data_IF_295808716032
#
_entry.id   IF_295808716032
#
_cell.length_a   1.000
_cell.length_b   1.000
_cell.length_c   1.000
_cell.angle_alpha   90.00
_cell.angle_beta   90.00
_cell.angle_gamma   90.00
#
_symmetry.space_group_name_H-M   'P 1'
#
loop_
_entity.id
_entity.type
_entity.pdbx_description
1 polymer ?
#
# COMPACT_ATOMS: atom_id res chain seq x y z
N UNK A 1 3.38 23.87 -52.83
CA UNK A 1 2.62 23.46 -52.58
C UNK A 1 3.23 21.62 -52.93
N UNK A 2 3.04 20.43 -51.92
CA UNK A 2 1.71 20.49 -51.42
C UNK A 2 2.27 19.28 -49.75
N UNK A 3 1.81 20.30 -48.48
CA UNK A 3 1.79 19.35 -47.47
C UNK A 3 1.31 17.83 -47.41
N UNK A 4 1.48 16.80 -47.18
CA UNK A 4 0.93 16.02 -46.18
C UNK A 4 0.35 16.04 -45.15
N UNK A 5 -0.24 16.61 -44.88
CA UNK A 5 -0.58 16.40 -43.40
C UNK A 5 -1.50 15.15 -42.99
N UNK A 6 -0.29 14.23 -42.91
CA UNK A 6 -0.80 12.99 -41.90
C UNK A 6 -1.77 13.18 -40.73
N UNK A 7 -3.68 13.49 -40.87
CA UNK A 7 -4.28 13.76 -40.36
C UNK A 7 -4.32 12.25 -39.15
N UNK A 8 -4.01 12.30 -38.07
CA UNK A 8 -4.42 11.10 -36.81
C UNK A 8 -5.94 11.37 -36.69
N UNK A 9 -6.32 10.39 -37.41
CA UNK A 9 -7.90 10.48 -37.14
C UNK A 9 -7.97 9.76 -35.52
N UNK A 10 -8.63 10.32 -34.63
CA UNK A 10 -8.55 10.06 -33.41
C UNK A 10 -10.03 9.13 -33.62
N UNK A 11 -10.23 7.71 -34.00
CA UNK A 11 -11.49 7.27 -33.87
C UNK A 11 -11.49 7.17 -32.65
N UNK A 12 -12.85 8.38 -31.47
CA UNK A 12 -13.18 8.36 -30.22
C UNK A 12 -13.83 6.67 -30.01
N UNK A 13 -13.32 5.52 -30.02
CA UNK A 13 -13.87 4.36 -29.21
C UNK A 13 -14.05 4.69 -28.29
N UNK A 14 -15.56 4.80 -27.48
CA UNK A 14 -16.25 5.22 -26.78
C UNK A 14 -15.93 3.66 -26.01
N UNK A 15 -14.66 2.92 -24.91
CA UNK A 15 -14.74 2.01 -24.57
C UNK A 15 -15.31 2.42 -23.07
N UNK A 16 -16.36 1.92 -22.58
CA UNK A 16 -16.71 1.29 -21.38
C UNK A 16 -15.56 1.41 -20.31
N UNK A 17 -15.95 2.36 -19.34
CA UNK A 17 -15.15 3.21 -18.41
C UNK A 17 -14.47 1.73 -17.85
N UNK A 18 -15.18 0.64 -17.53
CA UNK A 18 -15.11 -0.84 -17.06
C UNK A 18 -15.89 -1.98 -17.74
N UNK A 19 -15.03 -3.11 -17.62
CA UNK A 19 -15.59 -4.18 -18.26
C UNK A 19 -15.24 -5.69 -17.31
N UNK A 20 -15.75 -6.67 -17.53
CA UNK A 20 -15.49 -7.78 -16.63
C UNK A 20 -16.22 -8.97 -17.33
N UNK A 21 -15.38 -9.86 -17.80
CA UNK A 21 -15.79 -10.72 -18.98
C UNK A 21 -17.00 -11.64 -18.32
N UNK A 22 -16.81 -12.11 -17.05
CA UNK A 22 -17.43 -13.57 -16.23
C UNK A 22 -17.09 -13.19 -14.83
N UNK A 23 -18.65 -12.92 -14.00
CA UNK A 23 -18.80 -12.83 -12.39
C UNK A 23 -19.67 -13.28 -12.21
N UNK A 24 -18.43 -14.28 -11.13
CA UNK A 24 -19.89 -15.44 -10.19
C UNK A 24 -19.28 -15.45 -8.90
N UNK A 25 -20.55 -15.51 -8.39
CA UNK A 25 -20.67 -15.40 -6.66
C UNK A 25 -21.49 -16.61 -5.65
N UNK A 26 -21.09 -17.53 -5.44
CA UNK A 26 -21.28 -18.92 -4.19
C UNK A 26 -21.64 -18.03 -3.50
N UNK A 27 -22.40 -18.72 -2.23
CA UNK A 27 -22.66 -18.42 -1.07
C UNK A 27 -23.23 -19.69 0.00
N UNK A 28 -22.52 -20.32 0.97
CA UNK A 28 -22.82 -21.50 1.81
C UNK A 28 -23.39 -20.45 2.95
N UNK A 29 -24.45 -20.86 2.89
CA UNK A 29 -25.23 -20.08 4.59
C UNK A 29 -25.22 -21.04 5.27
N UNK A 30 -24.77 -20.30 6.36
CA UNK A 30 -25.29 -21.86 7.87
C UNK A 30 -25.95 -20.82 9.24
N UNK A 31 -26.07 -21.12 10.22
CA UNK A 31 -26.73 -20.94 11.39
C UNK A 31 -25.75 -20.40 13.18
N UNK A 32 -26.39 -19.20 12.92
CA UNK A 32 -25.05 -19.12 14.58
C UNK A 32 -26.21 -19.26 15.27
N UNK A 33 -26.30 -19.25 16.64
CA UNK A 33 -26.98 -18.84 18.09
C UNK A 33 -27.20 -17.58 18.41
N UNK A 34 -26.41 -16.84 18.26
CA UNK A 34 -26.02 -15.54 18.55
C UNK A 34 -26.66 -14.72 16.99
N UNK A 35 -26.12 -15.02 16.15
CA UNK A 35 -25.95 -14.14 15.46
C UNK A 35 -26.87 -14.45 14.06
N UNK A 36 -27.68 -15.71 14.22
CA UNK A 36 -28.71 -15.77 13.48
C UNK A 36 -28.00 -16.36 11.91
N UNK A 37 -28.65 -16.01 10.87
CA UNK A 37 -27.86 -16.63 9.55
C UNK A 37 -26.55 -15.97 9.21
N UNK A 38 -25.67 -16.51 8.74
CA UNK A 38 -24.37 -16.19 8.81
C UNK A 38 -23.98 -16.86 7.51
N UNK A 39 -23.05 -16.15 6.97
CA UNK A 39 -22.45 -16.82 5.54
C UNK A 39 -21.11 -18.06 5.98
N UNK A 40 -20.83 -18.80 5.54
CA UNK A 40 -20.36 -19.74 6.12
C UNK A 40 -18.95 -19.62 5.36
N UNK A 41 -18.80 -19.92 3.79
CA UNK A 41 -18.17 -20.03 3.18
C UNK A 41 -18.72 -18.89 1.07
N UNK A 42 -17.68 -17.78 1.26
CA UNK A 42 -18.08 -17.09 -0.10
C UNK A 42 -16.83 -17.51 -1.19
N UNK A 43 -17.33 -17.80 -1.91
CA UNK A 43 -16.66 -18.35 -3.55
C UNK A 43 -16.70 -16.84 -4.46
N UNK A 44 -15.86 -15.54 -5.01
CA UNK A 44 -16.28 -14.77 -5.63
C UNK A 44 -14.84 -15.01 -6.84
N UNK A 45 -15.53 -15.33 -8.20
CA UNK A 45 -14.71 -15.57 -9.18
C UNK A 45 -14.98 -14.24 -10.24
N UNK A 46 -14.08 -13.85 -10.59
CA UNK A 46 -13.77 -13.23 -11.56
C UNK A 46 -13.30 -13.20 -13.03
N UNK A 47 -13.85 -13.14 -14.25
CA UNK A 47 -13.06 -13.10 -15.26
C UNK A 47 -11.93 -11.66 -15.44
N UNK A 48 -11.24 -11.57 -16.67
CA UNK A 48 -10.56 -10.54 -16.81
C UNK A 48 -11.49 -9.05 -16.81
N UNK A 49 -10.83 -8.45 -15.90
CA UNK A 49 -11.54 -6.69 -15.31
C UNK A 49 -10.49 -6.01 -16.45
N UNK A 50 -11.18 -4.81 -17.31
CA UNK A 50 -10.52 -4.05 -17.82
C UNK A 50 -11.36 -2.65 -17.05
N UNK A 51 -10.52 -1.45 -16.67
CA UNK A 51 -10.82 -0.68 -16.17
C UNK A 51 -10.03 0.75 -17.36
N UNK A 52 -11.05 2.01 -17.47
CA UNK A 52 -10.53 3.27 -18.40
C UNK A 52 -10.96 3.94 -17.92
N UNK A 53 -9.80 4.73 -17.13
CA UNK A 53 -10.09 6.24 -16.06
C UNK A 53 -9.48 7.02 -16.99
N UNK A 54 -10.44 8.22 -16.78
CA UNK A 54 -10.00 9.26 -17.09
C UNK A 54 -10.47 10.56 -15.90
N UNK A 55 -10.06 12.08 -16.26
CA UNK A 55 -10.30 13.10 -15.41
C UNK A 55 -11.53 13.60 -14.90
N UNK A 56 -12.10 13.20 -15.82
CA UNK A 56 -13.86 13.34 -16.14
C UNK A 56 -14.77 12.97 -15.69
N UNK A 57 -14.51 11.26 -14.89
CA UNK A 57 -15.20 10.25 -13.96
C UNK A 57 -14.81 11.24 -12.48
N UNK A 58 -14.08 11.95 -12.23
CA UNK A 58 -13.69 12.23 -10.89
C UNK A 58 -14.20 13.48 -10.43
N UNK A 59 -14.57 14.12 -11.57
CA UNK A 59 -15.36 15.53 -11.84
C UNK A 59 -16.73 15.41 -11.06
N UNK A 60 -16.84 15.42 -9.71
CA UNK A 60 -18.43 16.20 -8.68
C UNK A 60 -18.42 17.30 -9.68
N UNK A 61 -19.71 16.96 -10.57
CA UNK A 61 -21.00 17.53 -10.93
C UNK A 61 -21.36 18.60 -9.89
N UNK A 62 -21.03 19.99 -9.74
CA UNK A 62 -21.16 20.97 -8.86
C UNK A 62 -23.04 20.97 -9.60
N UNK A 63 -24.26 20.69 -8.85
CA UNK A 63 -25.23 20.88 -9.04
C UNK A 63 -25.73 22.42 -9.24
N UNK A 64 -25.24 23.22 -10.33
CA UNK A 64 -25.57 24.16 -10.46
C UNK A 64 -27.26 24.28 -11.17
N UNK A 65 -28.25 24.85 -9.61
CA UNK A 65 -29.40 25.65 -9.76
C UNK A 65 -30.51 25.31 -8.38
N UNK A 66 -30.11 25.63 -7.54
CA UNK A 66 -31.51 25.97 -6.19
C UNK A 66 -30.75 27.99 -5.85
N UNK A 67 -31.65 28.52 -7.08
CA UNK A 67 -31.81 29.40 -6.89
C UNK A 67 -32.71 29.72 -6.21
N UNK A 68 -33.19 29.55 -4.94
CA UNK A 68 -34.73 29.99 -4.87
C UNK A 68 -34.45 30.82 -3.47
N UNK A 69 -34.72 32.32 -3.30
CA UNK A 69 -35.01 33.15 -2.22
C UNK A 69 -34.74 32.72 -0.71
N UNK A 70 -33.94 33.93 -0.31
CA UNK A 70 -34.40 34.16 1.08
C UNK A 70 -35.33 34.38 2.36
N UNK A 71 -35.70 34.26 3.45
CA UNK A 71 -35.73 35.04 4.05
C UNK A 71 -34.66 34.47 5.68
N UNK A 72 -34.58 35.27 6.48
CA UNK A 72 -33.91 34.70 7.53
C UNK A 72 -34.65 34.40 8.29
N UNK A 73 -34.26 33.74 9.58
CA UNK A 73 -34.49 33.89 10.81
C UNK A 73 -33.60 33.40 12.00
N UNK A 74 -32.67 34.55 12.44
CA UNK A 74 -32.02 34.30 13.91
C UNK A 74 -32.89 34.04 15.26
N UNK A 75 -32.57 32.85 15.13
CA UNK A 75 -32.45 32.48 16.99
C UNK A 75 -31.45 31.83 17.41
N UNK A 76 -30.69 32.34 18.29
CA UNK A 76 -29.35 31.50 18.78
C UNK A 76 -30.02 30.63 19.93
N UNK A 77 -29.16 29.99 20.36
CA UNK A 77 -28.75 29.34 21.46
C UNK A 77 -27.08 28.56 22.09
N UNK A 78 -26.27 29.68 21.93
CA UNK A 78 -25.12 29.36 22.85
C UNK A 78 -25.62 28.31 23.99
N UNK A 79 -24.85 27.01 23.61
CA UNK A 79 -24.27 26.06 24.48
C UNK A 79 -22.70 25.41 24.25
N UNK A 80 -21.93 26.38 25.19
CA UNK A 80 -20.56 25.93 24.99
C UNK A 80 -20.51 24.34 25.61
N UNK A 81 -20.08 23.31 25.28
CA UNK A 81 -19.58 22.17 25.95
C UNK A 81 -18.34 22.00 25.63
N UNK A 82 -16.69 22.45 26.19
CA UNK A 82 -15.85 22.01 26.61
C UNK A 82 -16.26 21.04 27.46
N UNK A 83 -15.77 19.60 26.56
CA UNK A 83 -15.95 18.24 26.97
C UNK A 83 -14.94 17.96 26.51
N UNK A 84 -13.90 16.93 27.59
CA UNK A 84 -12.61 16.23 27.36
C UNK A 84 -13.14 14.95 26.81
N UNK A 85 -12.61 14.44 25.36
CA UNK A 85 -12.85 13.36 24.48
C UNK A 85 -12.44 12.19 25.39
N UNK A 86 -13.42 11.86 26.62
CA UNK A 86 -12.63 10.64 27.16
C UNK A 86 -12.05 9.10 26.66
N UNK A 87 -11.47 8.23 27.64
CA UNK A 87 -10.85 7.11 26.27
C UNK A 87 -12.16 6.21 25.93
N UNK A 88 -13.10 6.42 26.83
CA UNK A 88 -14.13 5.32 26.34
C UNK A 88 -14.88 4.98 24.53
N UNK A 89 -14.20 6.31 23.69
CA UNK A 89 -14.33 5.58 21.94
C UNK A 89 -13.43 4.19 21.57
N UNK A 90 -12.25 4.60 22.56
CA UNK A 90 -10.89 3.22 21.54
C UNK A 90 -11.59 1.62 21.83
N UNK A 91 -12.58 1.79 23.31
CA UNK A 91 -13.01 0.70 23.51
C UNK A 91 -14.29 0.40 23.29
N UNK A 92 -15.10 1.18 22.67
CA UNK A 92 -16.40 0.82 21.99
C UNK A 92 -15.70 0.54 20.56
N UNK A 93 -15.05 1.05 19.94
CA UNK A 93 -14.70 -0.03 18.39
C UNK A 93 -14.21 -0.94 18.82
N UNK A 94 -13.35 -1.28 19.83
CA UNK A 94 -12.46 -2.36 20.09
C UNK A 94 -14.12 -3.50 20.19
N UNK A 95 -15.04 -3.48 20.91
CA UNK A 95 -16.21 -3.80 21.09
C UNK A 95 -16.77 -4.06 20.17
N UNK A 96 -17.40 -3.04 19.31
CA UNK A 96 -17.78 -3.18 17.93
C UNK A 96 -17.03 -4.52 16.80
N UNK A 97 -16.24 -4.20 16.89
CA UNK A 97 -14.98 -4.82 15.68
C UNK A 97 -15.41 -6.38 16.70
N UNK A 98 -15.26 -6.73 17.78
CA UNK A 98 -15.43 -8.27 18.47
C UNK A 98 -16.99 -8.98 17.97
N UNK A 99 -18.26 -8.21 17.96
CA UNK A 99 -19.33 -7.83 17.72
C UNK A 99 -19.46 -7.99 16.04
N UNK A 100 -18.74 -7.81 15.30
CA UNK A 100 -18.78 -8.05 13.81
C UNK A 100 -17.61 -9.41 13.32
N UNK A 101 -17.21 -9.94 14.53
CA UNK A 101 -16.28 -11.22 14.08
C UNK A 101 -17.28 -12.07 14.09
N UNK A 102 -18.20 -11.91 14.41
CA UNK A 102 -19.00 -13.87 14.06
C UNK A 102 -19.50 -13.17 12.80
N UNK A 103 -19.86 -12.59 12.00
CA UNK A 103 -19.98 -11.68 10.47
C UNK A 103 -19.12 -12.20 9.32
N UNK A 104 -17.80 -12.42 9.53
CA UNK A 104 -16.99 -12.67 8.58
C UNK A 104 -17.39 -14.13 7.93
N UNK A 105 -17.16 -14.62 7.35
CA UNK A 105 -17.04 -15.76 6.69
C UNK A 105 -16.05 -16.59 7.57
N UNK A 106 -16.39 -18.16 7.52
CA UNK A 106 -15.45 -19.15 7.75
C UNK A 106 -14.40 -19.22 6.77
N UNK A 107 -14.84 -19.49 5.36
CA UNK A 107 -13.85 -19.45 4.18
C UNK A 107 -14.03 -18.07 3.00
N UNK A 108 -13.09 -17.37 2.75
CA UNK A 108 -13.25 -16.33 1.68
C UNK A 108 -12.48 -16.60 0.28
N UNK A 109 -12.74 -17.02 -0.76
CA UNK A 109 -11.78 -17.24 -1.54
C UNK A 109 -12.59 -16.20 -2.70
N UNK A 110 -11.18 -15.25 -3.63
CA UNK A 110 -11.95 -14.67 -4.31
C UNK A 110 -10.57 -14.89 -5.32
N UNK A 111 -11.26 -15.05 -6.81
CA UNK A 111 -9.93 -15.11 -7.79
C UNK A 111 -10.23 -13.65 -8.88
N UNK A 112 -9.40 -13.21 -9.08
CA UNK A 112 -9.43 -12.10 -10.76
C UNK A 112 -8.18 -12.98 -11.24
N UNK A 113 -7.92 -13.50 -12.71
CA UNK A 113 -6.72 -13.60 -13.45
C UNK A 113 -6.36 -12.47 -13.83
N UNK A 114 -6.93 -11.55 -14.17
CA UNK A 114 -6.28 -10.07 -15.06
C UNK A 114 -7.08 -9.04 -14.45
N UNK A 115 -6.11 -7.80 -14.23
CA UNK A 115 -6.72 -6.93 -13.70
C UNK A 115 -6.25 -5.41 -14.50
N UNK A 116 -6.33 -5.27 -15.82
CA UNK A 116 -5.83 -3.85 -16.40
C UNK A 116 -6.82 -2.71 -16.05
N UNK A 117 -5.73 -2.20 -15.60
CA UNK A 117 -5.89 -0.53 -15.76
C UNK A 117 -5.44 0.70 -16.24
N UNK A 118 -6.18 1.61 -17.35
CA UNK A 118 -5.57 2.64 -18.04
C UNK A 118 -6.08 3.63 -17.82
N UNK A 119 -5.36 4.46 -17.02
CA UNK A 119 -5.41 5.55 -16.74
C UNK A 119 -5.22 7.02 -17.68
N UNK A 120 -5.91 8.13 -17.95
CA UNK A 120 -5.73 9.45 -19.41
C UNK A 120 -5.99 10.46 -18.30
N UNK A 121 -4.98 11.05 -18.39
CA UNK A 121 -4.84 12.42 -18.01
C UNK A 121 -4.77 13.80 -19.19
N UNK A 122 -5.96 14.16 -19.75
CA UNK A 122 -6.35 14.77 -21.00
C UNK A 122 -4.91 15.79 -20.52
N UNK A 123 -5.56 16.52 -19.67
CA UNK A 123 -4.61 18.41 -19.34
C UNK A 123 -3.38 17.97 -19.22
N UNK A 124 -2.24 16.83 -18.66
CA UNK A 124 -1.06 16.89 -19.29
C UNK A 124 -0.34 15.88 -19.96
N UNK A 125 -1.35 15.30 -21.19
CA UNK A 125 -1.09 14.14 -21.94
C UNK A 125 -0.45 12.96 -20.91
N UNK A 126 -0.37 12.87 -19.97
CA UNK A 126 -0.73 11.08 -19.37
C UNK A 126 -1.35 10.23 -19.31
N UNK A 127 -0.44 9.30 -20.08
CA UNK A 127 -1.70 7.77 -20.09
C UNK A 127 -0.42 6.92 -19.85
N UNK A 128 -1.35 6.05 -19.48
CA UNK A 128 -0.93 5.07 -18.61
C UNK A 128 -1.40 3.97 -18.21
N UNK A 129 -0.81 2.39 -18.27
CA UNK A 129 -1.51 1.45 -17.98
C UNK A 129 -0.67 0.45 -17.02
N UNK A 130 -1.69 0.21 -16.70
CA UNK A 130 -1.41 -1.00 -15.07
C UNK A 130 -1.87 -2.25 -15.43
N UNK A 131 -0.84 -3.25 -15.13
CA UNK A 131 -1.54 -4.51 -15.64
C UNK A 131 -0.88 -5.48 -13.85
N UNK A 132 -2.49 -6.36 -13.54
CA UNK A 132 -1.94 -7.00 -12.22
C UNK A 132 -2.56 -8.45 -12.77
N UNK A 133 -2.03 -9.24 -12.71
CA UNK A 133 -1.83 -10.79 -13.22
C UNK A 133 -2.08 -11.74 -11.88
N UNK A 134 -3.28 -12.87 -11.49
CA UNK A 134 -3.30 -13.92 -11.04
C UNK A 134 -3.17 -13.41 -9.77
N UNK A 135 -4.39 -12.58 -9.77
CA UNK A 135 -4.80 -12.15 -8.05
C UNK A 135 -5.50 -13.23 -7.77
N UNK A 136 -5.54 -13.79 -6.28
CA UNK A 136 -6.15 -14.24 -5.75
C UNK A 136 -5.70 -14.39 -4.22
N UNK A 137 -7.25 -14.10 -3.66
CA UNK A 137 -7.27 -13.81 -1.93
C UNK A 137 -8.03 -15.11 -1.37
N UNK A 138 -7.39 -15.80 -0.47
CA UNK A 138 -8.32 -16.73 0.13
C UNK A 138 -8.16 -16.24 2.01
N UNK A 139 -9.51 -16.38 2.85
CA UNK A 139 -9.22 -16.04 3.71
C UNK A 139 -9.83 -17.69 4.74
N UNK A 140 -9.25 -17.57 5.50
CA UNK A 140 -9.96 -18.73 7.09
C UNK A 140 -10.33 -18.29 7.90
N UNK A 141 -11.47 -18.32 9.28
CA UNK A 141 -11.43 -17.98 10.05
C UNK A 141 -11.76 -19.17 10.87
N UNK A 142 -10.93 -18.88 11.70
CA UNK A 142 -10.75 -20.13 12.94
C UNK A 142 -11.12 -19.38 14.56
N UNK A 143 -11.02 -20.78 15.38
CA UNK A 143 -10.42 -20.56 16.74
C UNK A 143 -9.57 -20.64 16.97
N UNK A 144 -8.84 -19.83 17.93
CA UNK A 144 -7.48 -19.97 18.51
C UNK A 144 -7.20 -20.07 20.07
N UNK A 145 -7.22 -20.80 20.70
CA UNK A 145 -7.07 -20.88 22.02
C UNK A 145 -5.40 -20.73 22.43
N UNK A 146 -5.24 -19.42 22.75
CA UNK A 146 -3.90 -19.15 23.75
C UNK A 146 -4.03 -19.40 25.44
N UNK A 147 -2.93 -19.45 25.99
CA UNK A 147 -3.23 -19.72 27.66
C UNK A 147 -3.78 -18.94 28.26
N UNK A 148 -4.37 -17.57 27.76
CA UNK A 148 -5.58 -16.85 29.22
C UNK A 148 -6.43 -16.18 28.19
N UNK A 149 -6.48 -16.46 26.96
CA UNK A 149 -8.43 -15.94 26.27
C UNK A 149 -8.55 -16.65 24.99
N UNK A 150 -9.76 -17.00 25.04
CA UNK A 150 -10.06 -17.28 22.92
C UNK A 150 -10.04 -16.12 22.67
N UNK A 151 -9.35 -16.47 21.09
CA UNK A 151 -9.33 -15.19 20.05
C UNK A 151 -10.04 -16.23 19.01
N UNK A 152 -10.90 -14.95 17.92
CA UNK A 152 -11.14 -15.49 16.47
C UNK A 152 -9.58 -15.03 15.32
N UNK A 153 -9.56 -16.51 14.98
CA UNK A 153 -8.31 -16.38 14.00
C UNK A 153 -8.72 -15.97 12.63
N UNK A 154 -8.11 -14.92 12.46
CA UNK A 154 -7.97 -14.80 10.47
C UNK A 154 -7.05 -14.64 9.81
N UNK A 155 -6.89 -15.91 9.25
CA UNK A 155 -5.87 -15.36 8.12
C UNK A 155 -6.42 -15.47 6.89
N UNK A 156 -5.56 -14.56 6.40
CA UNK A 156 -5.59 -13.84 5.04
C UNK A 156 -4.07 -14.17 4.66
N UNK A 157 -4.12 -14.77 2.98
CA UNK A 157 -3.11 -14.93 2.14
C UNK A 157 -3.94 -14.11 0.61
N UNK A 158 -2.88 -13.54 0.38
CA UNK A 158 -2.60 -13.13 -1.00
C UNK A 158 -2.64 -12.86 -1.90
N UNK A 159 -2.28 -13.72 -3.04
CA UNK A 159 -1.11 -14.17 -3.97
C UNK A 159 -1.24 -13.19 -5.39
N UNK A 160 -0.21 -13.07 -5.84
CA UNK A 160 -0.23 -11.95 -7.57
C UNK A 160 1.06 -12.67 -8.09
N UNK A 161 0.23 -12.97 -9.31
CA UNK A 161 1.51 -13.54 -10.23
C UNK A 161 2.26 -12.40 -10.82
N UNK A 162 1.38 -11.45 -11.24
CA UNK A 162 2.57 -10.34 -11.93
C UNK A 162 2.19 -9.30 -11.56
N UNK A 163 2.92 -7.85 -11.58
CA UNK A 163 2.28 -6.41 -11.24
C UNK A 163 3.29 -5.77 -12.03
N UNK A 164 2.50 -4.81 -13.46
CA UNK A 164 3.21 -4.17 -13.81
C UNK A 164 2.83 -2.55 -13.81
N UNK A 165 3.51 -1.75 -13.38
CA UNK A 165 2.69 -0.71 -12.70
C UNK A 165 3.36 0.78 -13.89
N UNK A 166 2.52 1.46 -14.40
CA UNK A 166 2.68 2.43 -14.52
C UNK A 166 3.59 2.22 -16.55
N UNK A 167 2.66 1.50 -16.46
CA UNK A 167 3.39 0.77 -18.31
C UNK A 167 3.94 2.16 -19.41
N UNK A 168 4.42 2.27 -20.08
CA UNK A 168 4.50 3.00 -21.33
C UNK A 168 5.58 2.77 -22.13
N UNK A 169 4.96 2.48 -23.42
CA UNK A 169 5.64 1.93 -24.77
C UNK A 169 6.16 0.71 -24.36
N UNK A 170 5.78 -0.11 -23.99
CA UNK A 170 5.81 -1.81 -23.29
C UNK A 170 6.74 -1.84 -22.01
N UNK A 171 7.28 -0.65 -21.40
CA UNK A 171 8.26 -0.71 -20.36
C UNK A 171 7.23 -0.69 -18.95
N UNK A 172 7.48 -1.06 -18.03
CA UNK A 172 6.35 -0.75 -16.57
C UNK A 172 7.66 -0.01 -15.79
N UNK A 173 7.27 0.86 -15.33
CA UNK A 173 8.19 1.60 -14.29
C UNK A 173 8.29 0.83 -12.74
N UNK A 174 6.92 -0.24 -12.28
CA UNK A 174 7.57 -0.89 -11.63
C UNK A 174 7.10 -2.35 -11.87
N UNK A 175 8.19 -3.54 -12.00
CA UNK A 175 7.44 -5.10 -12.32
C UNK A 175 7.69 -5.28 -11.42
N UNK A 176 6.76 -6.48 -10.62
CA UNK A 176 6.97 -7.46 -9.52
C UNK A 176 6.47 -8.76 -10.10
N UNK A 177 7.37 -9.98 -10.28
CA UNK A 177 7.16 -11.18 -10.62
C UNK A 177 6.55 -12.39 -9.87
N UNK A 178 6.17 -11.79 -8.39
CA UNK A 178 5.54 -11.93 -7.72
C UNK A 178 5.27 -11.82 -6.60
N UNK A 179 4.10 -11.77 -5.58
CA UNK A 179 3.58 -10.84 -4.32
C UNK A 179 3.30 -12.22 -3.53
N UNK A 180 3.59 -12.31 -2.69
CA UNK A 180 2.77 -12.99 -1.96
C UNK A 180 2.21 -11.73 -0.32
N UNK A 181 1.14 -12.01 0.09
CA UNK A 181 0.99 -11.44 1.19
C UNK A 181 0.59 -12.33 2.30
N UNK A 182 1.01 -12.60 3.39
CA UNK A 182 0.25 -13.49 4.88
C UNK A 182 0.04 -12.38 5.88
N UNK A 183 -1.67 -12.55 6.60
CA UNK A 183 -2.23 -11.78 7.20
C UNK A 183 -2.72 -12.47 8.36
N UNK A 184 -2.15 -12.98 9.38
CA UNK A 184 -2.89 -13.40 10.29
C UNK A 184 -3.59 -12.34 11.68
N UNK A 185 -4.39 -12.26 11.79
CA UNK A 185 -5.08 -11.71 12.67
C UNK A 185 -6.43 -12.34 13.85
N UNK A 186 -5.88 -11.70 15.04
CA UNK A 186 -6.06 -12.34 16.56
C UNK A 186 -7.42 -11.44 16.83
N UNK A 187 -8.55 -11.56 16.97
CA UNK A 187 -9.60 -10.76 17.54
C UNK A 187 -10.11 -11.37 18.55
N UNK A 188 -9.80 -10.89 20.05
CA UNK A 188 -10.67 -11.68 21.31
C UNK A 188 -11.88 -11.85 21.34
N UNK A 189 -12.17 -12.49 21.87
CA UNK A 189 -13.88 -12.68 22.26
C UNK A 189 -14.34 -11.65 23.32
N UNK A 190 -13.22 -11.32 23.95
CA UNK A 190 -13.84 -10.41 25.09
C UNK A 190 -12.93 -9.12 24.99
N UNK A 191 -12.91 -7.54 24.53
CA UNK A 191 -12.54 -6.92 24.41
C UNK A 191 -11.62 -6.34 25.56
N UNK A 192 -11.19 -7.35 26.16
CA UNK A 192 -10.16 -7.37 27.09
C UNK A 192 -8.38 -7.24 27.52
N UNK A 193 -8.89 -7.63 25.68
CA UNK A 193 -6.91 -7.67 25.40
C UNK A 193 -7.14 -6.64 23.86
N UNK A 194 -5.84 -6.02 23.01
CA UNK A 194 -5.72 -5.16 22.13
C UNK A 194 -5.89 -6.29 21.22
N UNK A 195 -6.24 -6.32 19.78
CA UNK A 195 -6.58 -7.03 18.27
C UNK A 195 -4.67 -7.19 18.46
N UNK A 196 -4.25 -8.53 17.98
CA UNK A 196 -2.98 -8.35 17.16
C UNK A 196 -2.85 -8.95 15.53
N UNK A 197 -2.04 -8.76 15.13
CA UNK A 197 -1.90 -8.72 13.90
C UNK A 197 -0.81 -8.47 13.12
N UNK A 198 -0.14 -9.80 12.23
CA UNK A 198 0.85 -9.75 12.01
C UNK A 198 1.18 -10.09 10.64
N UNK A 199 1.39 -9.36 9.97
CA UNK A 199 1.73 -9.10 7.92
C UNK A 199 3.14 -9.94 7.53
N UNK A 200 3.14 -10.50 6.66
CA UNK A 200 4.14 -11.26 6.44
C UNK A 200 4.52 -10.46 4.64
N UNK A 201 5.32 -9.97 3.79
CA UNK A 201 5.03 -9.66 2.24
C UNK A 201 6.03 -10.03 2.01
N UNK A 202 5.84 -10.79 1.00
CA UNK A 202 7.16 -11.42 -0.02
C UNK A 202 7.07 -10.84 -1.62
N UNK A 203 8.14 -10.63 -2.03
CA UNK A 203 8.13 -9.78 -2.60
C UNK A 203 9.07 -10.74 -3.84
N UNK A 204 8.76 -10.80 -4.93
CA UNK A 204 9.60 -11.73 -6.03
C UNK A 204 9.81 -11.23 -7.12
N UNK A 205 11.22 -11.18 -7.60
CA UNK A 205 12.03 -10.53 -8.89
C UNK A 205 11.37 -9.17 -9.12
N UNK A 206 11.59 -8.03 -8.13
CA UNK A 206 11.07 -6.93 -8.25
C UNK A 206 11.97 -5.88 -9.43
N UNK A 207 11.82 -5.38 -10.15
CA UNK A 207 12.32 -4.32 -11.34
C UNK A 207 12.00 -2.70 -11.03
N UNK A 208 12.43 -2.10 -11.11
CA UNK A 208 11.97 -1.20 -11.04
C UNK A 208 12.72 -0.12 -12.12
N UNK A 209 12.38 0.15 -12.82
CA UNK A 209 12.52 0.90 -14.35
C UNK A 209 12.60 2.34 -14.13
N UNK A 210 13.76 3.22 -13.78
CA UNK A 210 14.12 5.03 -13.35
C UNK A 210 14.00 5.14 -15.23
N UNK A 211 13.35 5.75 -15.69
CA UNK A 211 12.80 6.34 -16.90
C UNK A 211 12.69 7.90 -17.09
N UNK A 212 13.68 8.72 -16.70
CA UNK A 212 13.36 10.04 -16.20
C UNK A 212 12.47 10.85 -16.84
N UNK A 213 13.09 10.72 -18.53
CA UNK A 213 11.62 11.92 -19.38
C UNK A 213 10.53 10.94 -19.52
N UNK A 214 9.88 10.15 -18.67
CA UNK A 214 8.74 9.91 -18.17
C UNK A 214 8.17 10.01 -17.54
N UNK A 215 8.98 10.58 -16.53
CA UNK A 215 8.44 11.01 -14.76
C UNK A 215 8.06 12.53 -14.88
N UNK A 216 8.56 13.23 -16.24
CA UNK A 216 8.24 14.75 -16.27
C UNK A 216 6.75 15.12 -16.29
N UNK A 217 5.90 14.23 -17.25
CA UNK A 217 4.29 14.42 -16.65
C UNK A 217 3.38 14.30 -15.51
N UNK A 218 4.00 13.26 -14.20
CA UNK A 218 3.95 12.61 -12.96
C UNK A 218 4.62 14.23 -12.34
N UNK A 219 5.79 14.63 -11.91
CA UNK A 219 6.47 16.10 -11.44
C UNK A 219 5.32 17.23 -11.39
N UNK A 220 4.62 17.42 -12.94
CA UNK A 220 4.21 18.29 -13.27
C UNK A 220 2.73 17.95 -12.73
N UNK A 221 1.80 17.29 -12.14
CA UNK A 221 0.72 16.99 -11.42
C UNK A 221 0.88 16.89 -10.29
N UNK A 222 1.90 16.87 -9.73
CA UNK A 222 2.26 17.14 -8.08
C UNK A 222 2.64 18.71 -8.18
N UNK A 223 2.75 19.10 -8.64
CA UNK A 223 3.44 20.51 -8.67
C UNK A 223 1.71 21.88 -8.75
N UNK A 224 0.67 21.39 -9.73
CA UNK A 224 -0.50 22.29 -9.76
C UNK A 224 -1.12 22.03 -8.27
N UNK A 225 -0.72 21.61 -7.46
CA UNK A 225 -1.37 21.78 -5.80
C UNK A 225 -0.54 22.63 -5.29
N UNK A 226 -0.61 23.85 -6.11
CA UNK A 226 -0.01 25.21 -5.15
C UNK A 226 -0.97 25.00 -3.51
N UNK A 227 -0.74 24.23 -2.33
CA UNK A 227 -1.13 24.90 -1.25
C UNK A 227 -0.26 26.11 -0.91
N UNK A 228 -1.47 27.13 -0.16
CA UNK A 228 -1.25 28.32 0.09
C UNK A 228 -0.57 27.61 1.51
N UNK A 229 0.59 28.03 2.04
CA UNK A 229 1.19 27.63 3.00
C UNK A 229 1.27 28.64 3.76
N UNK A 230 -0.15 28.33 5.08
CA UNK A 230 -0.43 29.55 5.65
C UNK A 230 0.21 28.89 6.86
N UNK A 231 1.45 29.77 7.31
CA UNK A 231 2.31 29.72 8.50
C UNK A 231 1.22 30.24 9.72
N UNK A 232 0.59 29.05 10.35
CA UNK A 232 0.06 29.11 11.84
C UNK A 232 0.90 29.61 12.66
N UNK A 233 1.30 31.22 13.62
CA UNK A 233 1.95 31.01 14.51
C UNK A 233 1.62 30.23 15.86
N UNK A 234 2.33 29.61 16.36
CA UNK A 234 2.09 28.06 17.48
C UNK A 234 2.19 29.49 18.49
N UNK A 235 0.99 29.51 19.40
CA UNK A 235 0.69 29.77 20.23
C UNK A 235 -0.43 29.43 21.10
N UNK A 236 -0.23 27.91 21.61
CA UNK A 236 -1.17 27.30 21.98
C UNK A 236 -0.71 26.24 22.98
N UNK A 237 0.09 26.27 24.62
CA UNK A 237 0.44 25.66 25.76
C UNK A 237 -1.09 24.46 25.87
N UNK A 238 -1.76 23.50 25.18
CA UNK A 238 -2.30 22.79 25.50
C UNK A 238 -1.48 21.81 26.31
N UNK A 239 -1.54 21.67 27.80
CA UNK A 239 -1.40 20.82 28.88
C UNK A 239 -1.72 19.20 28.37
N UNK A 240 -0.72 18.44 28.21
CA UNK A 240 -0.92 17.13 28.02
C UNK A 240 -1.75 16.48 28.76
N UNK A 241 -3.24 15.92 28.52
CA UNK A 241 -4.00 15.00 29.47
C UNK A 241 -2.59 14.03 29.38
N UNK A 242 -2.67 13.41 30.34
CA UNK A 242 -2.36 11.68 30.34
C UNK A 242 -2.94 11.03 30.17
N UNK A 243 -2.79 10.42 28.69
CA UNK A 243 -3.27 9.53 28.07
C UNK A 243 -2.91 8.26 28.59
N UNK A 244 -3.49 7.52 29.03
CA UNK A 244 -3.64 5.87 29.48
C UNK A 244 -3.54 5.23 27.90
N UNK A 245 -2.24 4.53 27.95
CA UNK A 245 -2.14 4.38 26.64
C UNK A 245 -2.25 3.08 26.07
N UNK A 246 -3.99 3.07 26.40
CA UNK A 246 -4.25 1.85 25.41
C UNK A 246 -4.38 1.98 23.82
N UNK A 247 -3.39 0.93 23.20
CA UNK A 247 -3.23 0.42 22.14
C UNK A 247 -4.74 -0.32 21.84
N UNK A 248 -5.11 0.05 21.06
CA UNK A 248 -6.69 -0.97 20.70
C UNK A 248 -6.38 -2.03 19.66
N UNK A 249 -4.57 -2.11 18.42
CA UNK A 249 -4.44 -2.64 17.60
C UNK A 249 -2.83 -2.79 17.85
N UNK A 250 -2.33 -3.79 18.09
CA UNK A 250 -0.93 -4.32 18.39
C UNK A 250 -0.53 -5.30 16.89
N UNK A 251 0.17 -4.66 16.16
CA UNK A 251 0.73 -4.77 14.76
C UNK A 251 2.29 -5.20 14.55
N UNK A 252 2.81 -6.32 13.56
CA UNK A 252 3.78 -6.45 12.93
C UNK A 252 4.05 -7.01 11.40
N UNK A 253 4.66 -6.59 11.28
CA UNK A 253 4.47 -6.09 9.37
C UNK A 253 5.98 -6.07 8.91
N UNK A 254 6.23 -7.45 8.46
CA UNK A 254 7.35 -7.79 7.49
C UNK A 254 7.55 -7.93 6.33
N UNK A 255 8.52 -6.98 5.21
CA UNK A 255 8.35 -7.20 4.18
C UNK A 255 10.00 -7.39 3.43
N UNK A 256 9.87 -8.60 3.08
CA UNK A 256 11.08 -9.12 2.36
C UNK A 256 10.86 -9.00 0.67
N UNK A 257 11.97 -8.89 0.06
CA UNK A 257 12.28 -9.20 -1.41
C UNK A 257 14.03 -9.67 -1.57
N UNK A 258 14.07 -10.79 -1.65
CA UNK A 258 15.89 -11.79 -2.46
C UNK A 258 16.29 -10.96 -3.09
N UNK A 259 15.95 -10.40 -4.31
CA UNK A 259 16.11 -9.73 -5.56
C UNK A 259 15.30 -8.26 -5.76
N UNK A 260 16.08 -7.36 -6.04
CA UNK A 260 15.41 -6.02 -6.49
C UNK A 260 16.72 -5.65 -7.43
N UNK A 261 16.46 -5.16 -8.59
CA UNK A 261 17.39 -4.47 -9.73
C UNK A 261 16.20 -3.13 -9.71
N UNK A 262 17.27 -1.99 -9.86
CA UNK A 262 16.58 -0.66 -10.17
C UNK A 262 17.45 -0.61 -11.36
N UNK A 263 16.96 -0.33 -13.05
CA UNK A 263 17.57 0.17 -13.97
C UNK A 263 17.51 1.44 -14.12
N UNK A 264 18.64 1.78 -14.62
CA UNK A 264 18.06 3.25 -14.71
C UNK A 264 18.39 3.68 -16.54
N UNK A 265 17.63 4.43 -17.13
CA UNK A 265 17.64 4.04 -18.86
C UNK A 265 17.99 6.27 -18.64
N UNK A 266 18.77 6.18 -20.20
CA UNK A 266 19.23 7.08 -20.74
C UNK A 266 17.82 7.88 -21.53
N UNK A 267 18.15 9.52 -21.74
CA UNK A 267 17.02 10.01 -22.53
C UNK A 267 16.32 9.35 -23.70
N UNK A 268 17.45 8.90 -24.44
CA UNK A 268 17.07 7.70 -25.68
C UNK A 268 16.35 6.16 -25.38
N UNK A 269 15.81 6.21 -23.94
CA UNK A 269 15.20 5.03 -23.37
C UNK A 269 16.31 3.56 -23.38
N UNK A 270 17.83 3.59 -23.08
CA UNK A 270 18.51 2.76 -23.52
C UNK A 270 18.93 2.44 -21.68
N UNK A 271 18.85 1.28 -21.50
CA UNK A 271 19.54 0.86 -19.88
C UNK A 271 20.81 1.47 -19.60
N UNK A 272 21.48 1.91 -18.90
CA UNK A 272 22.71 2.64 -18.82
C UNK A 272 23.53 2.09 -17.49
N UNK A 273 22.66 1.65 -16.49
CA UNK A 273 22.91 1.25 -15.38
C UNK A 273 22.39 0.29 -14.26
N UNK A 274 22.24 -0.97 -13.85
CA UNK A 274 21.91 -1.63 -13.07
C UNK A 274 21.88 -1.63 -11.47
N UNK A 275 21.72 -1.21 -10.43
CA UNK A 275 21.37 -1.14 -9.09
C UNK A 275 21.10 -2.41 -8.55
N UNK A 276 21.46 -3.73 -8.38
CA UNK A 276 21.07 -5.09 -8.27
C UNK A 276 21.17 -4.98 -6.27
N UNK A 277 20.53 -5.14 -5.86
CA UNK A 277 20.09 -5.92 -4.26
C UNK A 277 20.03 -7.20 -4.26
N UNK A 278 21.19 -8.13 -2.94
CA UNK A 278 20.71 -9.41 -3.03
C UNK A 278 19.94 -9.60 -2.10
N UNK A 279 19.80 -8.61 -1.28
CA UNK A 279 18.18 -9.27 -0.22
C UNK A 279 17.78 -8.19 0.62
N UNK A 280 16.44 -7.32 0.60
CA UNK A 280 15.71 -6.32 1.18
C UNK A 280 15.14 -7.08 2.29
N UNK A 281 15.14 -6.39 3.63
CA UNK A 281 14.52 -6.36 4.48
C UNK A 281 13.61 -5.09 5.59
N UNK A 282 12.36 -5.23 5.18
CA UNK A 282 12.07 -4.18 6.24
C UNK A 282 10.74 -4.80 7.25
N UNK A 283 11.38 -4.82 8.90
CA UNK A 283 10.47 -4.47 9.63
C UNK A 283 9.83 -3.53 10.37
N UNK A 284 8.39 -3.83 10.66
CA UNK A 284 7.67 -2.51 11.62
C UNK A 284 6.85 -2.68 12.15
N UNK A 285 6.71 -2.60 13.63
CA UNK A 285 5.80 -2.78 14.66
C UNK A 285 5.43 -1.74 15.38
N UNK A 286 4.58 -2.44 16.26
CA UNK A 286 3.75 -1.16 17.45
C UNK A 286 3.83 -1.54 18.83
N UNK A 287 4.60 -2.73 18.92
CA UNK A 287 4.38 -3.44 19.94
C UNK A 287 4.68 -2.68 21.17
N UNK A 288 5.88 -2.48 21.02
CA UNK A 288 6.54 -1.48 22.67
C UNK A 288 5.58 -0.66 22.87
N UNK A 289 5.38 -0.05 24.34
CA UNK A 289 5.19 0.80 24.81
C UNK A 289 5.85 2.19 24.29
N UNK A 290 6.84 1.80 23.88
CA UNK A 290 7.52 3.12 23.49
C UNK A 290 6.81 3.94 22.16
N UNK A 291 6.27 3.17 20.93
CA UNK A 291 5.35 3.68 20.14
C UNK A 291 5.89 2.78 18.84
N UNK A 292 6.18 2.89 17.68
CA UNK A 292 5.70 2.87 16.27
C UNK A 292 7.94 2.60 16.09
N UNK A 293 8.25 1.34 15.61
CA UNK A 293 9.71 1.11 15.74
C UNK A 293 9.54 0.80 14.43
N UNK A 294 10.55 0.66 13.25
CA UNK A 294 10.37 0.37 11.91
C UNK A 294 12.44 0.14 11.93
N UNK A 295 12.56 -1.18 11.26
CA UNK A 295 14.02 -1.51 11.20
C UNK A 295 14.19 -1.78 9.66
N UNK A 296 15.08 -1.15 8.57
CA UNK A 296 15.23 -1.86 7.67
C UNK A 296 16.55 -2.23 7.02
N UNK A 297 17.02 -3.11 6.36
CA UNK A 297 18.19 -3.87 5.88
C UNK A 297 18.12 -4.18 4.54
N UNK A 298 19.40 -3.38 3.34
CA UNK A 298 19.38 -3.92 2.13
C UNK A 298 20.81 -4.92 1.86
N UNK A 299 20.83 -5.52 2.23
CA UNK A 299 22.05 -6.82 1.61
C UNK A 299 22.66 -6.35 0.41
N UNK A 300 23.80 -6.50 -0.07
CA UNK A 300 24.06 -6.48 -0.83
C UNK A 300 24.11 -5.79 -1.92
N UNK A 301 24.36 -4.54 -2.23
CA UNK A 301 24.58 -3.60 -3.16
C UNK A 301 25.35 -3.02 -4.40
N UNK A 302 25.10 -3.74 -5.31
CA UNK A 302 26.09 -3.60 -6.66
C UNK A 302 25.56 -2.71 -7.61
N UNK A 303 25.84 -1.80 -8.00
CA UNK A 303 26.10 -0.57 -9.21
C UNK A 303 26.99 -1.22 -10.69
N UNK A 304 25.89 -1.25 -11.14
CA UNK A 304 26.89 -2.54 -12.54
C UNK A 304 26.21 -1.22 -13.98
N UNK A 305 27.64 -0.96 -14.52
CA UNK A 305 26.86 -0.82 -16.06
C UNK A 305 26.21 -1.23 -16.69
N UNK A 306 24.93 -1.09 -17.96
CA UNK A 306 24.36 -2.23 -18.43
C UNK A 306 25.00 -3.32 -19.55
N UNK A 307 26.29 -3.06 -20.13
CA UNK A 307 27.12 -3.80 -20.81
C UNK A 307 27.76 -4.70 -19.57
N UNK A 308 28.69 -4.71 -18.87
CA UNK A 308 28.67 -5.54 -17.83
C UNK A 308 27.80 -6.32 -17.24
N UNK A 309 26.79 -5.61 -16.79
CA UNK A 309 25.54 -6.19 -16.48
C UNK A 309 25.01 -7.31 -17.56
N UNK A 310 25.27 -7.11 -18.37
CA UNK A 310 24.76 -8.06 -19.85
C UNK A 310 25.15 -9.28 -20.16
N UNK A 311 26.80 -8.89 -19.63
CA UNK A 311 28.40 -9.92 -19.75
C UNK A 311 27.60 -10.90 -18.68
N UNK A 312 27.65 -10.56 -17.09
CA UNK A 312 27.56 -11.10 -16.27
C UNK A 312 26.27 -11.93 -16.14
N UNK A 313 25.08 -11.79 -16.58
CA UNK A 313 23.83 -12.51 -16.79
C UNK A 313 24.36 -13.64 -17.74
N UNK A 314 25.08 -13.57 -18.91
CA UNK A 314 25.92 -14.34 -19.72
C UNK A 314 26.50 -15.52 -19.59
N UNK A 315 27.38 -15.01 -18.25
CA UNK A 315 28.61 -15.93 -17.32
C UNK A 315 28.13 -16.73 -16.59
N UNK A 316 27.13 -16.14 -15.74
CA UNK A 316 25.98 -16.79 -14.82
C UNK A 316 25.53 -18.21 -15.40
N UNK A 317 24.95 -18.11 -16.50
CA UNK A 317 24.66 -19.12 -17.00
C UNK A 317 25.73 -20.22 -17.55
N UNK A 318 26.79 -20.10 -17.18
CA UNK A 318 27.75 -20.84 -17.40
C UNK A 318 28.78 -21.32 -16.41
N UNK A 319 28.16 -20.68 -15.25
CA UNK A 319 28.94 -21.23 -13.96
C UNK A 319 30.49 -20.96 -13.65
N UNK A 320 31.12 -19.74 -14.55
CA UNK A 320 32.58 -19.02 -14.43
C UNK A 320 32.19 -17.54 -13.38
N UNK A 321 32.69 -18.48 -12.61
CA UNK A 321 33.08 -16.87 -11.37
C UNK A 321 34.12 -15.79 -11.90
N UNK A 322 33.32 -14.99 -12.88
CA UNK A 322 34.89 -13.30 -12.67
C UNK A 322 34.22 -12.60 -11.78
N UNK A 323 34.95 -11.92 -11.88
CA UNK A 323 35.51 -10.85 -10.68
C UNK A 323 34.43 -9.19 -11.88
N UNK A 324 33.43 -9.53 -11.36
CA UNK A 324 32.50 -8.34 -12.01
C UNK A 324 32.72 -7.16 -11.45
N UNK A 325 33.27 -6.18 -12.58
CA UNK A 325 33.72 -4.91 -11.90
C UNK A 325 32.46 -3.84 -11.75
N UNK A 326 31.86 -4.42 -10.32
CA UNK A 326 30.83 -2.91 -10.10
C UNK A 326 31.83 -1.91 -9.77
N UNK A 327 30.44 -0.94 -9.97
CA UNK A 327 31.27 0.66 -9.93
C UNK A 327 31.09 1.08 -8.30
N UNK A 328 30.03 0.53 -7.85
CA UNK A 328 29.80 0.76 -6.16
C UNK A 328 29.66 -0.63 -5.49
N UNK A 329 30.13 -0.70 -4.60
CA UNK A 329 29.76 -2.17 -3.61
C UNK A 329 29.42 -2.28 -2.62
N UNK A 330 28.53 -2.05 -1.81
CA UNK A 330 27.83 -1.95 -0.55
C UNK A 330 27.75 -3.12 -0.13
N UNK A 331 28.48 -3.37 1.17
CA UNK A 331 27.91 -4.61 1.94
C UNK A 331 26.32 -4.69 2.11
N UNK A 332 26.66 -3.52 3.33
CA UNK A 332 25.09 -3.58 3.69
C UNK A 332 24.41 -2.38 4.01
N UNK A 333 23.68 -1.78 3.86
CA UNK A 333 22.46 -0.63 4.05
C UNK A 333 21.42 -0.83 5.46
N UNK A 334 21.47 -0.27 6.52
CA UNK A 334 21.07 -0.25 7.48
C UNK A 334 20.25 0.82 8.23
N UNK A 335 18.51 0.97 8.87
CA UNK A 335 18.17 2.07 8.85
C UNK A 335 17.20 1.58 9.98
N UNK A 336 17.30 2.27 11.14
CA UNK A 336 16.92 2.06 12.60
C UNK A 336 16.42 3.10 12.81
N UNK A 337 14.48 3.60 12.80
CA UNK A 337 13.60 4.41 13.41
C UNK A 337 12.85 3.66 14.85
N UNK A 338 12.73 4.74 15.77
CA UNK A 338 11.90 4.31 16.74
C UNK A 338 12.53 5.23 17.82
N UNK A 339 11.21 5.24 19.45
CA UNK A 339 11.73 5.58 20.36
C UNK A 339 12.53 5.10 21.63
N UNK A 340 13.86 4.96 21.85
CA UNK A 340 14.72 4.70 22.75
C UNK A 340 13.78 4.63 24.48
N UNK A 341 13.86 3.50 24.82
CA UNK A 341 14.10 3.50 26.03
C UNK A 341 15.51 4.03 26.65
N UNK A 342 15.41 5.06 27.14
CA UNK A 342 16.28 5.78 27.77
C UNK A 342 16.60 5.59 29.29
N UNK A 343 17.37 4.63 29.51
CA UNK A 343 18.26 3.91 30.97
C UNK A 343 18.72 5.08 31.98
N UNK A 344 19.27 6.35 31.08
CA UNK A 344 19.48 7.53 31.69
C UNK A 344 18.22 8.52 32.61
N UNK A 345 17.81 8.20 33.33
CA UNK A 345 17.36 9.19 34.04
C UNK A 345 18.67 10.69 33.82
N UNK A 346 17.95 11.11 32.80
CA UNK A 346 17.80 13.14 33.39
C UNK A 346 17.38 13.33 31.61
N UNK A 347 16.31 14.40 32.19
CA UNK A 347 15.61 15.42 31.05
C UNK A 347 14.53 15.03 30.07
N UNK A 348 13.47 15.76 30.75
CA UNK A 348 12.40 15.30 30.04
C UNK A 348 12.04 15.51 28.33
N UNK A 349 11.43 14.56 27.55
CA UNK A 349 11.67 14.32 25.93
C UNK A 349 11.92 13.24 25.72
N UNK A 350 10.82 12.12 24.64
CA UNK A 350 10.73 10.88 24.15
C UNK A 350 11.99 11.65 22.74
N UNK A 351 13.23 11.15 22.67
CA UNK A 351 14.19 11.45 21.91
C UNK A 351 14.32 10.14 20.91
N UNK A 352 13.64 10.53 19.68
CA UNK A 352 12.81 9.16 18.89
C UNK A 352 14.95 9.34 18.55
N UNK A 353 14.83 7.69 17.97
CA UNK A 353 16.43 7.62 17.33
C UNK A 353 16.37 7.39 16.41
N UNK A 354 17.21 7.95 15.49
CA UNK A 354 17.42 7.64 14.05
C UNK A 354 18.75 7.37 13.80
N UNK A 355 19.11 5.65 13.43
CA UNK A 355 20.52 5.47 12.76
C UNK A 355 20.23 5.26 11.42
N UNK A 356 21.13 5.66 10.58
CA UNK A 356 21.54 4.92 9.36
C UNK A 356 23.18 4.40 9.24
N UNK A 357 23.13 3.38 9.06
CA UNK A 357 24.38 2.62 8.99
C UNK A 357 24.88 2.02 7.22
N UNK A 358 25.90 2.55 6.69
CA UNK A 358 26.89 1.69 5.47
C UNK A 358 28.03 1.01 5.77
N UNK A 359 27.61 -0.19 5.71
CA UNK A 359 28.84 -0.96 5.21
C UNK A 359 29.75 -1.20 4.47
#
# INVERSE_FOLDING_TARGET
ISSSQASFGTTERTFAPFSCEEFSLSCEFGHDRDAGVIIKNMDISSGEVALNLNEELFLKKKSSSDTYSHTDEVVGSTIESTTAKKPQKKQASLLSITKYTSMFPEKLFFNLPKLDVKFVHRGHGLAVENNIMGIQLKSIKSRSIEDVAESAHLDVQMDFSEIHLLREAGISVVEILKLDVVSSVYIPLQPTSPIRSEIDIKLGGTQCNMIMNRLKPWIRLQSSKKKKMVLRDESSNLEKPQLTDFKAILWTCTVSAPEMTIVLYSLSSVPLYHGCSQSSHVFANNISSTGTSVHMELGELNLLMADDYQECLKESMFGVETNTVSLVHIVKISFDWGKKDTESLEEDGAKRKLVLSVD
#
